data_IF_454595816353
#
_entry.id   IF_454595816353
#
_cell.length_a   1.000
_cell.length_b   1.000
_cell.length_c   1.000
_cell.angle_alpha   90.00
_cell.angle_beta   90.00
_cell.angle_gamma   90.00
#
_symmetry.space_group_name_H-M   'P 1'
#
loop_
_entity.id
_entity.type
_entity.pdbx_description
1 polymer ?
#
# COMPACT_ATOMS: atom_id res chain seq x y z
N UNK A 1 -22.26 44.55 49.96
CA UNK A 1 -21.63 43.64 48.42
C UNK A 1 -21.16 42.53 48.79
N UNK A 2 -21.61 41.05 49.26
CA UNK A 2 -21.18 40.14 49.83
C UNK A 2 -21.68 39.03 48.57
N UNK A 3 -22.99 39.21 47.70
CA UNK A 3 -23.61 38.04 47.60
C UNK A 3 -23.44 37.80 45.92
N UNK A 4 -22.40 38.79 44.93
CA UNK A 4 -22.77 38.53 43.56
C UNK A 4 -21.58 37.67 43.25
N UNK A 5 -20.50 37.93 43.82
CA UNK A 5 -19.27 37.05 43.88
C UNK A 5 -19.24 35.55 44.12
N UNK A 6 -20.09 34.90 44.47
CA UNK A 6 -20.26 33.56 44.78
C UNK A 6 -21.01 32.58 43.74
N UNK A 7 -22.17 33.26 42.75
CA UNK A 7 -22.65 32.51 42.28
C UNK A 7 -22.00 32.85 40.84
N UNK A 8 -21.34 33.44 40.36
CA UNK A 8 -20.48 33.48 39.46
C UNK A 8 -19.44 32.79 39.17
N UNK A 9 -18.76 32.19 40.50
CA UNK A 9 -17.41 30.80 40.73
C UNK A 9 -18.40 29.38 40.45
N UNK A 10 -19.40 28.69 41.00
CA UNK A 10 -20.05 28.22 40.65
C UNK A 10 -20.54 27.72 38.97
N UNK A 11 -21.03 28.65 38.42
CA UNK A 11 -20.90 28.19 37.42
C UNK A 11 -19.99 28.20 36.61
N UNK A 12 -18.87 28.64 36.67
CA UNK A 12 -17.61 28.43 35.94
C UNK A 12 -16.77 27.29 36.33
N UNK A 13 -17.12 26.89 37.34
CA UNK A 13 -16.75 25.21 37.75
C UNK A 13 -17.51 24.19 37.09
N UNK A 14 -18.61 24.18 36.57
CA UNK A 14 -19.76 23.70 36.16
C UNK A 14 -19.33 23.57 34.25
N UNK A 15 -18.72 25.05 34.21
CA UNK A 15 -18.67 24.81 32.52
C UNK A 15 -16.79 23.78 32.12
N UNK A 16 -15.91 23.84 33.24
CA UNK A 16 -14.99 23.33 33.08
C UNK A 16 -14.79 21.84 33.42
N UNK A 17 -16.23 21.43 33.58
CA UNK A 17 -15.99 19.82 34.26
C UNK A 17 -17.01 19.11 32.85
N UNK A 18 -17.14 20.35 32.20
CA UNK A 18 -18.24 19.40 30.49
C UNK A 18 -17.54 19.37 29.53
N UNK A 19 -16.13 20.45 29.33
CA UNK A 19 -15.42 20.48 27.93
C UNK A 19 -14.08 19.31 27.76
N UNK A 20 -14.26 18.58 29.54
CA UNK A 20 -13.44 17.08 29.62
C UNK A 20 -13.89 15.90 28.94
N UNK A 21 -15.34 15.89 28.28
CA UNK A 21 -15.68 14.89 27.38
C UNK A 21 -16.01 14.57 26.58
N UNK A 22 -15.11 13.96 25.37
CA UNK A 22 -15.38 13.75 24.10
C UNK A 22 -14.56 15.04 23.08
N UNK A 23 -13.49 14.19 23.45
CA UNK A 23 -11.78 13.87 22.90
C UNK A 23 -12.71 12.52 21.68
N UNK A 24 -13.60 12.52 21.01
CA UNK A 24 -13.36 11.12 20.35
C UNK A 24 -12.94 11.32 18.96
N UNK A 25 -11.62 10.95 19.27
CA UNK A 25 -10.83 10.87 17.93
C UNK A 25 -11.23 9.78 17.30
N UNK A 26 -12.59 10.30 16.29
CA UNK A 26 -12.67 8.99 15.21
C UNK A 26 -11.11 8.85 14.93
N UNK A 27 -10.94 7.31 14.19
CA UNK A 27 -10.06 6.79 14.00
C UNK A 27 -10.01 7.07 12.62
N UNK A 28 -9.33 8.07 12.10
CA UNK A 28 -9.18 8.18 10.62
C UNK A 28 -8.58 7.56 9.73
N UNK A 29 -9.47 6.35 9.20
CA UNK A 29 -9.47 5.58 8.02
C UNK A 29 -7.87 6.35 7.70
N UNK A 30 -6.72 5.70 8.10
CA UNK A 30 -5.41 5.12 7.80
C UNK A 30 -5.36 3.72 6.62
N UNK A 31 -5.31 4.13 5.42
CA UNK A 31 -4.29 3.33 4.97
C UNK A 31 -4.75 2.05 4.41
N UNK A 32 -3.30 0.71 4.07
CA UNK A 32 -3.12 -0.09 5.09
C UNK A 32 -2.92 0.33 6.56
N UNK A 33 -3.93 -0.46 7.41
CA UNK A 33 -3.17 -0.36 8.95
C UNK A 33 -1.58 -0.58 8.43
N UNK A 34 -1.02 -0.35 9.33
CA UNK A 34 0.19 -0.38 10.04
C UNK A 34 0.65 -1.87 9.17
N UNK A 35 0.10 -3.37 9.60
CA UNK A 35 0.67 -4.39 9.16
C UNK A 35 0.89 -4.49 7.57
N UNK A 36 -0.04 -3.77 6.84
CA UNK A 36 -0.29 -4.00 5.77
C UNK A 36 0.87 -3.20 4.90
N UNK A 37 0.96 -1.75 5.65
CA UNK A 37 1.51 -1.25 4.28
C UNK A 37 3.60 -1.73 4.96
N UNK A 38 3.69 -2.41 6.38
CA UNK A 38 4.72 -3.25 6.52
C UNK A 38 5.22 -4.25 5.76
N UNK A 39 3.81 -5.15 5.40
CA UNK A 39 4.61 -6.33 4.70
C UNK A 39 4.57 -6.06 3.30
N UNK A 40 3.56 -5.11 2.56
CA UNK A 40 3.56 -4.47 1.57
C UNK A 40 5.33 -3.89 0.73
N UNK A 41 5.66 -2.98 2.23
CA UNK A 41 7.35 -2.50 1.72
C UNK A 41 8.18 -3.24 1.86
N UNK A 42 8.24 -4.06 2.83
CA UNK A 42 9.31 -5.60 3.18
C UNK A 42 9.25 -6.34 1.69
N UNK A 43 8.02 -6.69 1.36
CA UNK A 43 7.86 -7.83 0.16
C UNK A 43 8.58 -6.69 -0.78
N UNK A 44 8.47 -5.70 -0.93
CA UNK A 44 9.05 -4.70 -2.33
C UNK A 44 10.87 -5.05 -1.61
N UNK A 45 11.15 -4.75 -0.64
CA UNK A 45 12.47 -4.40 -0.41
C UNK A 45 13.23 -5.71 -0.55
N UNK A 46 12.49 -6.93 -0.52
CA UNK A 46 13.19 -8.30 -1.19
C UNK A 46 13.04 -8.12 -2.66
N UNK A 47 12.38 -7.62 -3.26
CA UNK A 47 12.06 -7.51 -4.62
C UNK A 47 12.99 -6.79 -5.61
N UNK A 48 14.21 -6.04 -4.65
CA UNK A 48 14.64 -4.48 -4.90
C UNK A 48 15.52 -5.62 -6.00
N UNK A 49 16.38 -5.02 -7.20
CA UNK A 49 17.65 -5.04 -7.80
C UNK A 49 18.87 -4.27 -7.02
N UNK A 50 20.27 -4.73 -7.06
CA UNK A 50 21.24 -4.24 -6.42
C UNK A 50 21.20 -2.60 -6.81
N UNK A 51 20.55 -1.85 -7.68
CA UNK A 51 21.10 -0.74 -7.74
C UNK A 51 19.54 0.34 -7.03
N UNK A 52 18.31 -0.66 -6.92
CA UNK A 52 17.64 0.20 -6.15
C UNK A 52 17.95 0.23 -5.11
N UNK A 53 18.18 -1.17 -4.50
CA UNK A 53 18.47 -1.38 -2.55
C UNK A 53 19.38 -0.41 -2.55
N UNK A 54 20.35 -0.36 -2.50
CA UNK A 54 21.45 1.35 -2.73
C UNK A 54 20.91 2.20 -2.99
N UNK A 55 20.19 2.78 -3.65
CA UNK A 55 19.39 3.77 -3.81
C UNK A 55 18.06 4.01 -2.45
N UNK A 56 17.49 3.05 -2.67
CA UNK A 56 16.86 3.17 -1.09
C UNK A 56 17.16 3.05 0.02
N UNK A 57 18.15 2.45 0.50
CA UNK A 57 19.28 2.61 1.24
C UNK A 57 19.92 3.82 1.59
N UNK A 58 20.58 4.48 0.45
CA UNK A 58 20.62 5.74 0.41
C UNK A 58 20.17 6.73 1.23
N UNK A 59 18.62 6.67 0.46
CA UNK A 59 17.75 7.85 0.79
C UNK A 59 17.23 7.60 1.99
N UNK A 60 17.03 6.23 2.71
CA UNK A 60 16.70 6.38 3.85
C UNK A 60 17.59 6.70 5.18
N UNK A 61 17.14 7.43 6.29
CA UNK A 61 17.78 7.54 7.71
C UNK A 61 19.01 6.49 7.55
N UNK A 62 19.94 6.95 8.30
CA UNK A 62 21.00 5.97 8.80
C UNK A 62 21.05 4.71 9.81
N UNK A 63 20.13 4.92 10.36
CA UNK A 63 19.59 4.53 11.64
C UNK A 63 18.47 3.27 12.17
N UNK A 64 18.27 3.51 10.33
CA UNK A 64 16.82 2.18 10.01
C UNK A 64 18.07 1.30 9.54
N UNK A 65 19.01 0.93 8.89
CA UNK A 65 19.66 0.34 8.41
C UNK A 65 19.38 -0.54 7.27
N UNK A 66 18.82 0.97 6.81
CA UNK A 66 18.16 0.33 5.24
C UNK A 66 16.62 -0.10 5.34
N UNK A 67 15.96 -0.46 6.92
CA UNK A 67 14.59 -1.16 6.42
C UNK A 67 13.40 -0.25 5.91
N UNK A 68 12.79 -0.20 4.77
CA UNK A 68 11.91 0.49 4.30
C UNK A 68 10.48 0.51 5.05
N UNK A 69 10.32 -1.14 5.44
CA UNK A 69 9.21 -1.24 5.80
C UNK A 69 9.36 -0.25 7.55
N UNK A 70 10.29 0.27 8.31
CA UNK A 70 9.72 0.68 9.18
C UNK A 70 9.52 1.86 9.03
N UNK A 71 9.46 2.67 8.15
CA UNK A 71 8.83 4.33 7.29
C UNK A 71 7.46 4.02 6.55
N UNK A 72 7.48 2.43 6.01
CA UNK A 72 6.16 3.01 5.65
C UNK A 72 4.37 3.18 5.85
N UNK A 73 4.29 3.52 7.30
CA UNK A 73 3.57 4.57 8.02
C UNK A 73 3.55 5.86 8.01
N UNK A 74 4.72 5.84 7.89
CA UNK A 74 5.19 7.68 7.85
C UNK A 74 4.40 8.75 7.53
N UNK A 75 3.69 8.04 5.95
CA UNK A 75 2.38 9.55 5.61
C UNK A 75 0.84 9.32 6.20
N UNK A 76 0.67 8.45 6.93
CA UNK A 76 -0.19 8.18 7.90
C UNK A 76 -0.46 9.11 9.10
N UNK A 77 1.33 9.12 9.69
CA UNK A 77 1.70 9.79 11.13
C UNK A 77 1.30 11.80 10.59
N UNK A 78 2.32 11.53 9.33
CA UNK A 78 2.12 13.02 9.02
C UNK A 78 1.05 13.54 7.96
N UNK A 79 -0.12 13.01 7.80
CA UNK A 79 -1.68 13.61 7.19
C UNK A 79 -1.96 14.80 7.85
N UNK A 80 -1.56 14.40 9.20
CA UNK A 80 -2.62 14.99 10.33
C UNK A 80 -2.08 16.44 10.88
N UNK A 81 -0.68 16.31 10.72
CA UNK A 81 0.43 17.59 10.82
C UNK A 81 -0.07 18.97 9.94
N UNK A 82 -0.25 20.39 10.54
CA UNK A 82 -0.46 21.12 9.48
C UNK A 82 0.07 21.39 8.46
N UNK A 83 1.61 20.93 8.31
CA UNK A 83 2.60 21.28 7.01
C UNK A 83 2.09 20.71 6.44
N UNK A 84 1.65 18.94 6.64
CA UNK A 84 1.14 17.68 5.81
C UNK A 84 -0.20 17.73 5.25
N UNK A 85 -1.06 18.88 6.20
CA UNK A 85 -2.73 18.63 5.61
C UNK A 85 -3.05 18.34 4.23
N UNK A 86 -2.12 18.78 2.98
CA UNK A 86 -2.17 18.62 1.54
C UNK A 86 -2.16 17.19 1.43
N UNK A 87 -1.53 16.00 2.46
CA UNK A 87 -1.27 14.49 1.95
C UNK A 87 -2.53 14.37 2.37
N UNK A 88 -3.25 14.64 2.86
CA UNK A 88 -4.40 13.41 3.72
C UNK A 88 -5.54 13.47 2.47
N UNK A 89 -6.03 13.90 0.85
CA UNK A 89 -6.43 13.73 0.04
C UNK A 89 -5.93 12.14 -0.67
N UNK A 90 -4.38 12.12 -0.63
CA UNK A 90 -3.32 11.25 -1.14
C UNK A 90 -4.05 10.06 -0.90
N UNK A 91 -4.09 9.79 -0.15
CA UNK A 91 -4.18 8.70 0.31
C UNK A 91 -5.54 7.42 -0.25
N UNK A 92 -6.50 8.27 -0.80
CA UNK A 92 -7.59 7.50 -1.32
C UNK A 92 -7.84 8.33 -2.66
N UNK A 93 -8.83 7.43 -3.19
CA UNK A 93 -10.22 8.10 -4.16
C UNK A 93 -11.71 7.68 -4.10
N UNK A 94 -11.90 8.74 -4.35
CA UNK A 94 -13.82 8.99 -4.21
C UNK A 94 -14.03 8.34 -5.49
N UNK A 95 -14.51 7.44 -5.74
CA UNK A 95 -15.80 7.17 -7.04
C UNK A 95 -17.51 7.29 -6.72
N UNK A 96 -17.98 7.69 -8.29
CA UNK A 96 -19.67 7.41 -7.77
C UNK A 96 -19.98 6.40 -7.40
N UNK A 97 -20.88 6.78 -5.98
CA UNK A 97 -21.55 5.34 -5.33
C UNK A 97 -22.14 4.47 -6.98
N UNK A 98 -22.03 3.34 -6.44
CA UNK A 98 -22.21 2.29 -7.33
C UNK A 98 -22.01 2.30 -8.71
N UNK A 99 -20.83 3.14 -9.31
CA UNK A 99 -20.65 3.43 -10.53
C UNK A 99 -19.59 1.46 -10.59
N UNK A 100 -19.06 1.63 -9.84
CA UNK A 100 -17.98 0.47 -9.89
C UNK A 100 -17.39 0.92 -10.45
N UNK A 101 -16.91 1.76 -11.12
CA UNK A 101 -15.33 2.36 -12.44
C UNK A 101 -14.92 3.59 -11.56
N UNK A 102 -13.44 3.41 -12.12
CA UNK A 102 -12.46 4.48 -12.02
C UNK A 102 -12.60 5.03 -13.09
N UNK A 103 -12.07 6.52 -13.05
CA UNK A 103 -11.73 7.62 -14.13
C UNK A 103 -11.23 8.35 -13.68
N UNK A 104 -9.54 8.76 -14.07
CA UNK A 104 -8.68 9.73 -13.22
C UNK A 104 -9.55 11.66 -13.91
N UNK A 105 -9.84 11.55 -14.78
CA UNK A 105 -9.86 12.83 -15.09
C UNK A 105 -11.50 12.96 -14.04
N UNK A 106 -12.31 12.14 -13.85
CA UNK A 106 -13.63 12.49 -12.76
C UNK A 106 -13.32 12.07 -11.22
N UNK A 107 -12.38 11.44 -10.95
CA UNK A 107 -12.48 10.93 -9.57
C UNK A 107 -10.90 11.79 -8.91
N UNK A 108 -9.97 11.74 -9.51
CA UNK A 108 -8.88 12.57 -9.24
C UNK A 108 -8.60 14.55 -9.40
N UNK A 109 -9.59 14.63 -8.62
CA UNK A 109 -9.59 15.92 -9.12
C UNK A 109 -8.48 16.91 -8.80
N UNK A 110 -7.74 17.54 -9.87
CA UNK A 110 -6.53 18.25 -9.31
C UNK A 110 -5.16 17.57 -9.16
N UNK A 111 -5.40 16.14 -9.13
CA UNK A 111 -4.42 14.80 -9.34
C UNK A 111 -4.20 14.83 -8.13
N UNK A 112 -5.43 15.06 -6.73
CA UNK A 112 -5.05 14.87 -5.72
C UNK A 112 -5.39 14.11 -4.94
N UNK A 113 -5.10 12.87 -5.43
CA UNK A 113 -6.17 11.43 -5.15
C UNK A 113 -4.52 10.30 -5.11
N UNK A 114 -4.55 9.01 -4.65
CA UNK A 114 -3.56 8.51 -4.77
C UNK A 114 -2.80 8.13 -6.17
N UNK A 115 -3.69 8.07 -6.93
CA UNK A 115 -3.51 7.48 -8.10
C UNK A 115 -2.32 9.00 -9.00
N UNK A 116 -2.69 10.21 -8.89
CA UNK A 116 -2.25 11.38 -8.82
C UNK A 116 -0.97 11.57 -8.34
N UNK A 117 -0.79 10.86 -6.74
CA UNK A 117 0.06 10.88 -5.77
C UNK A 117 1.29 10.15 -6.37
N UNK A 118 1.38 8.47 -6.67
CA UNK A 118 2.02 7.58 -6.77
C UNK A 118 2.56 8.51 -8.06
N UNK A 119 1.67 9.09 -8.75
CA UNK A 119 2.48 9.45 -10.45
C UNK A 119 3.79 10.54 -10.19
N UNK A 120 3.22 11.48 -9.14
CA UNK A 120 3.93 12.55 -8.93
C UNK A 120 5.28 12.31 -8.25
N UNK A 121 4.99 11.45 -7.36
CA UNK A 121 6.66 10.75 -6.71
C UNK A 121 7.47 10.40 -7.37
N UNK A 122 6.57 9.56 -8.29
CA UNK A 122 7.76 8.42 -9.43
C UNK A 122 8.36 9.77 -10.00
N UNK A 123 7.48 10.63 -10.45
CA UNK A 123 8.52 11.25 -11.06
C UNK A 123 9.27 12.57 -10.44
N UNK A 124 9.20 12.59 -9.53
CA UNK A 124 10.25 13.27 -8.45
C UNK A 124 11.51 12.31 -8.12
N UNK A 125 11.11 10.96 -8.27
CA UNK A 125 12.05 9.58 -7.77
C UNK A 125 13.09 9.76 -9.27
N UNK A 126 12.62 9.81 -10.49
CA UNK A 126 12.92 9.65 -11.46
C UNK A 126 14.26 10.66 -11.81
N UNK A 127 14.45 11.63 -10.99
CA UNK A 127 15.39 12.96 -11.17
C UNK A 127 16.68 12.27 -10.39
N UNK A 128 16.23 11.29 -9.05
CA UNK A 128 17.68 10.95 -8.70
C UNK A 128 18.91 10.80 -9.23
N UNK A 129 19.06 10.48 -10.05
CA UNK A 129 20.43 10.34 -10.97
C UNK A 129 21.16 11.71 -11.80
N UNK A 130 19.72 12.34 -11.95
CA UNK A 130 20.25 13.65 -12.71
C UNK A 130 20.80 14.71 -11.63
N UNK A 131 21.37 14.26 -10.04
CA UNK A 131 21.64 15.04 -8.98
C UNK A 131 21.08 16.22 -8.92
N UNK A 132 19.70 16.17 -8.78
CA UNK A 132 18.90 17.60 -9.29
C UNK A 132 19.35 18.63 -8.59
N UNK A 133 19.48 19.81 -9.69
CA UNK A 133 19.63 20.49 -9.41
C UNK A 133 18.72 21.35 -8.99
N UNK A 134 17.27 21.05 -8.79
CA UNK A 134 16.54 21.46 -7.87
C UNK A 134 16.18 21.39 -6.11
N UNK A 135 16.67 21.63 -5.28
CA UNK A 135 16.61 21.99 -4.26
C UNK A 135 15.04 21.83 -3.01
N UNK A 136 13.88 22.12 -4.29
CA UNK A 136 12.74 21.62 -3.79
C UNK A 136 12.40 20.45 -3.14
N UNK A 137 12.77 19.41 -3.99
CA UNK A 137 12.49 17.84 -3.62
C UNK A 137 12.95 16.89 -2.45
N UNK A 138 12.56 17.08 -1.32
CA UNK A 138 12.93 16.10 -0.52
C UNK A 138 13.02 14.44 -1.26
N UNK A 139 14.10 13.67 -1.67
CA UNK A 139 13.72 12.60 -2.15
C UNK A 139 13.27 11.30 -0.99
N UNK A 140 13.50 11.54 0.15
CA UNK A 140 13.27 10.55 1.41
C UNK A 140 12.11 10.67 1.36
N UNK A 141 11.14 12.46 1.17
CA UNK A 141 9.88 12.37 1.52
C UNK A 141 9.24 11.37 0.50
N UNK A 142 9.90 11.80 -1.09
CA UNK A 142 9.11 11.22 -2.43
C UNK A 142 9.27 9.56 -2.06
N UNK A 143 9.88 8.60 -1.72
CA UNK A 143 9.91 7.64 -1.48
C UNK A 143 9.04 6.82 -0.57
N UNK A 144 8.98 7.71 0.82
CA UNK A 144 8.45 7.17 1.32
C UNK A 144 6.68 7.24 1.31
N UNK A 145 6.39 8.34 0.75
CA UNK A 145 5.19 8.69 -0.05
C UNK A 145 4.58 7.80 -1.04
N UNK A 146 5.62 7.42 -1.90
CA UNK A 146 5.85 6.40 -3.33
C UNK A 146 5.14 4.95 -2.53
N UNK A 147 5.70 4.51 -1.39
CA UNK A 147 6.20 3.09 -0.82
C UNK A 147 4.78 3.09 -0.20
N UNK A 148 3.94 4.19 0.68
CA UNK A 148 3.11 4.22 1.48
C UNK A 148 1.26 4.04 0.08
N UNK A 149 1.89 4.80 -0.55
CA UNK A 149 0.68 5.38 -1.46
C UNK A 149 0.55 3.83 -2.32
N UNK A 150 1.66 3.36 -2.42
CA UNK A 150 1.43 1.84 -3.44
C UNK A 150 0.47 1.01 -2.79
N UNK A 151 1.01 1.20 -1.57
CA UNK A 151 0.32 0.28 -0.67
C UNK A 151 -1.43 0.33 -0.70
N UNK A 152 -1.93 1.66 -0.45
CA UNK A 152 -2.96 2.69 -0.65
C UNK A 152 -3.63 2.29 -1.39
N UNK A 153 -3.27 2.23 -3.04
CA UNK A 153 -4.36 2.40 -3.85
C UNK A 153 -4.53 0.83 -4.55
N UNK A 154 -3.83 -0.17 -3.82
CA UNK A 154 -3.94 -1.82 -3.36
C UNK A 154 -5.04 -2.40 -2.57
N UNK A 155 -5.44 -1.36 -1.27
CA UNK A 155 -6.46 -1.69 -0.28
C UNK A 155 -7.96 -1.20 -1.49
N UNK A 156 -8.21 -2.12 -1.06
CA UNK A 156 -9.73 -1.86 -2.47
C UNK A 156 -10.64 -0.77 -1.82
N UNK A 157 -10.89 -0.49 -0.53
CA UNK A 157 -11.36 0.11 0.08
C UNK A 157 -11.28 1.82 0.06
N UNK A 158 -9.70 2.01 -0.30
CA UNK A 158 -9.33 3.68 -0.36
C UNK A 158 -9.56 3.55 -1.63
N UNK A 159 -10.34 2.89 -2.78
CA UNK A 159 -10.86 2.80 -3.60
C UNK A 159 -12.03 3.14 -4.10
N UNK A 160 -13.46 3.53 -3.19
CA UNK A 160 -14.30 3.46 -2.68
C UNK A 160 -15.35 3.99 -3.40
N UNK A 161 -16.38 4.48 -2.07
CA UNK A 161 -17.86 5.54 -2.52
C UNK A 161 -17.42 6.29 -1.91
N UNK A 162 -17.86 7.68 -2.75
CA UNK A 162 -18.00 9.22 -2.38
C UNK A 162 -18.96 9.09 -0.75
N UNK A 163 -19.94 8.69 -0.75
CA UNK A 163 -21.16 8.94 0.04
C UNK A 163 -20.92 8.24 1.50
N UNK A 164 -20.14 7.08 1.15
CA UNK A 164 -19.96 6.27 2.72
C UNK A 164 -18.58 6.67 3.00
N UNK A 165 -17.45 7.78 2.46
CA UNK A 165 -16.00 7.56 2.92
C UNK A 165 -15.32 6.24 2.42
N UNK A 166 -15.49 5.30 1.38
CA UNK A 166 -15.03 4.25 1.17
C UNK A 166 -15.04 3.25 1.99
N UNK A 167 -16.38 3.28 3.44
CA UNK A 167 -16.99 2.50 3.80
C UNK A 167 -16.29 2.78 5.49
N UNK A 168 -15.85 3.97 5.29
CA UNK A 168 -15.57 4.23 6.81
C UNK A 168 -17.17 4.81 7.33
N UNK A 169 -18.28 4.97 6.74
CA UNK A 169 -18.94 4.90 7.37
C UNK A 169 -20.38 4.09 7.51
N UNK A 170 -20.08 2.86 7.05
CA UNK A 170 -20.61 1.76 7.12
C UNK A 170 -20.28 1.15 8.63
N UNK A 171 -20.99 1.31 9.85
CA UNK A 171 -20.71 1.01 11.24
C UNK A 171 -21.15 -0.61 10.72
N UNK A 172 -20.08 -1.58 11.90
CA UNK A 172 -20.61 -3.01 11.55
C UNK A 172 -19.70 -3.92 12.92
N UNK A 173 -20.00 -4.75 12.83
CA UNK A 173 -19.06 -5.10 14.18
C UNK A 173 -17.93 -6.51 13.37
N UNK A 174 -17.18 -6.73 13.48
CA UNK A 174 -15.93 -7.72 13.31
C UNK A 174 -16.05 -8.81 14.16
N UNK A 175 -16.51 -9.54 14.53
CA UNK A 175 -16.73 -10.97 15.53
C UNK A 175 -17.24 -9.92 16.75
N UNK A 176 -16.93 -9.95 17.90
CA UNK A 176 -17.01 -9.53 19.10
C UNK A 176 -17.12 -8.05 19.01
N UNK A 177 -16.55 -7.46 18.28
CA UNK A 177 -16.23 -5.70 18.87
C UNK A 177 -16.81 -5.00 17.50
N UNK A 178 -17.02 -4.13 17.59
CA UNK A 178 -17.30 -2.76 16.87
C UNK A 178 -16.59 -2.79 15.91
N UNK A 179 -16.59 -2.31 14.50
CA UNK A 179 -15.48 -1.67 13.78
C UNK A 179 -16.17 -1.36 12.39
N UNK A 180 -15.85 -1.23 11.21
CA UNK A 180 -16.56 -0.31 10.39
C UNK A 180 -16.05 -1.17 8.69
N UNK A 181 -16.85 -0.66 7.79
CA UNK A 181 -16.28 -1.78 6.72
C UNK A 181 -15.25 -1.30 6.04
N UNK A 182 -14.60 0.18 6.45
CA UNK A 182 -13.24 0.26 5.89
C UNK A 182 -12.29 -0.48 6.63
N UNK A 183 -12.40 -0.18 7.79
CA UNK A 183 -11.01 -0.71 9.09
C UNK A 183 -11.28 -2.15 9.07
N UNK A 184 -12.12 -3.04 8.73
CA UNK A 184 -12.31 -4.14 8.47
C UNK A 184 -11.21 -4.52 7.39
N UNK A 185 -11.20 -4.07 6.33
CA UNK A 185 -10.25 -4.27 4.88
C UNK A 185 -8.75 -3.86 5.50
N UNK A 186 -8.98 -2.67 5.88
CA UNK A 186 -7.56 -2.42 6.42
C UNK A 186 -6.43 -2.87 7.10
N UNK A 187 -7.06 -3.56 8.20
CA UNK A 187 -6.98 -3.82 9.41
C UNK A 187 -7.57 -5.38 9.91
N UNK A 188 -8.94 -5.61 9.81
CA UNK A 188 -9.27 -6.86 11.02
C UNK A 188 -8.95 -7.73 10.44
N UNK A 189 -9.07 -8.34 9.25
CA UNK A 189 -9.00 -9.32 8.24
C UNK A 189 -7.54 -9.51 8.48
N UNK A 190 -6.50 -8.79 8.22
CA UNK A 190 -5.02 -8.90 8.87
C UNK A 190 -4.47 -9.66 9.98
N UNK A 191 -5.32 -8.77 10.75
CA UNK A 191 -4.97 -9.06 12.11
C UNK A 191 -5.69 -10.90 12.88
N UNK A 192 -7.11 -10.87 11.98
CA UNK A 192 -7.43 -12.21 12.11
C UNK A 192 -6.84 -13.19 11.64
N UNK A 193 -5.79 -13.12 10.76
CA UNK A 193 -4.78 -14.02 9.81
C UNK A 193 -3.99 -14.50 10.76
N UNK A 194 -3.25 -13.24 11.18
CA UNK A 194 -1.82 -13.24 11.76
C UNK A 194 -2.49 -14.19 12.94
N UNK A 195 -3.67 -13.80 13.55
CA UNK A 195 -3.73 -14.56 15.15
C UNK A 195 -3.73 -15.77 14.73
N UNK A 196 -5.03 -16.14 14.01
CA UNK A 196 -5.60 -17.44 13.52
C UNK A 196 -4.64 -18.29 13.06
N UNK A 197 -3.80 -18.61 11.82
CA UNK A 197 -3.07 -19.32 11.42
C UNK A 197 -1.29 -18.77 11.18
N UNK A 198 -1.02 -17.44 12.04
CA UNK A 198 0.78 -17.15 12.26
C UNK A 198 1.27 -16.68 13.55
N UNK A 199 0.60 -17.08 14.79
CA UNK A 199 0.61 -17.16 16.02
C UNK A 199 1.23 -15.06 16.23
N UNK A 200 0.48 -14.20 15.92
CA UNK A 200 0.25 -13.20 15.69
C UNK A 200 2.19 -12.46 14.42
N UNK A 201 2.46 -13.40 14.34
CA UNK A 201 3.88 -12.96 13.90
C UNK A 201 3.94 -12.85 12.49
N UNK A 202 3.93 -11.56 11.82
CA UNK A 202 3.99 -10.77 10.92
C UNK A 202 4.83 -11.36 9.78
N UNK A 203 5.73 -11.57 10.39
CA UNK A 203 7.40 -12.42 9.34
C UNK A 203 6.55 -13.53 8.95
N UNK A 204 5.83 -14.48 9.65
CA UNK A 204 5.47 -15.59 9.20
C UNK A 204 4.27 -16.06 7.98
N UNK A 205 3.44 -14.38 8.30
CA UNK A 205 2.36 -14.07 7.19
C UNK A 205 2.82 -13.39 6.19
N UNK A 206 3.81 -12.97 6.00
CA UNK A 206 5.01 -12.58 4.99
C UNK A 206 4.96 -13.37 4.25
N UNK A 207 5.61 -14.21 4.71
CA UNK A 207 6.59 -15.38 4.05
C UNK A 207 5.17 -16.39 3.61
N UNK A 208 4.65 -16.19 4.06
CA UNK A 208 3.48 -17.53 3.22
C UNK A 208 2.99 -16.85 2.20
N UNK A 209 2.90 -15.02 1.80
CA UNK A 209 2.36 -14.19 1.16
C UNK A 209 3.42 -14.58 -0.09
N UNK A 210 5.21 -14.77 0.29
CA UNK A 210 6.22 -14.66 -0.95
C UNK A 210 6.16 -15.71 -1.19
N UNK A 211 5.54 -16.83 -0.54
CA UNK A 211 5.64 -18.56 -0.95
C UNK A 211 4.78 -18.55 -1.95
N UNK A 212 3.51 -17.82 -1.77
CA UNK A 212 2.68 -17.85 -2.66
C UNK A 212 2.10 -17.37 -4.09
N UNK A 213 3.60 -16.20 -4.13
CA UNK A 213 3.82 -15.82 -5.24
C UNK A 213 5.21 -16.22 -6.21
N UNK A 214 6.01 -16.89 -5.29
CA UNK A 214 7.14 -17.36 -5.68
C UNK A 214 7.37 -18.53 -6.38
N UNK A 215 6.42 -19.31 -5.50
CA UNK A 215 6.59 -21.08 -6.42
C UNK A 215 5.10 -21.68 -5.92
N UNK A 216 4.17 -20.75 -5.80
CA UNK A 216 2.47 -21.03 -5.09
C UNK A 216 1.36 -20.55 -6.42
N UNK A 217 0.31 -20.60 -5.54
CA UNK A 217 -0.50 -20.20 -6.40
C UNK A 217 -0.83 -18.99 -7.67
N UNK A 218 0.16 -17.92 -7.21
CA UNK A 218 -0.49 -16.97 -8.06
C UNK A 218 1.57 -16.76 -8.77
N UNK A 219 2.22 -17.61 -8.99
CA UNK A 219 3.17 -18.06 -9.49
C UNK A 219 3.57 -17.22 -11.06
N UNK A 220 1.98 -17.99 -11.89
CA UNK A 220 1.79 -17.54 -12.80
C UNK A 220 1.40 -16.23 -13.18
N UNK A 221 0.74 -15.74 -11.75
CA UNK A 221 0.20 -14.24 -12.14
C UNK A 221 1.26 -13.05 -12.16
N UNK A 222 2.32 -13.12 -11.63
CA UNK A 222 3.52 -12.19 -11.47
C UNK A 222 3.89 -11.54 -12.45
N UNK A 223 4.04 -12.18 -13.59
CA UNK A 223 4.74 -11.37 -14.68
C UNK A 223 3.27 -10.42 -15.08
N UNK A 224 2.24 -10.97 -15.16
CA UNK A 224 0.93 -9.98 -15.36
C UNK A 224 0.64 -8.68 -14.72
N UNK A 225 0.99 -8.77 -13.38
CA UNK A 225 1.27 -7.64 -12.21
C UNK A 225 2.08 -6.73 -12.41
N UNK A 226 3.44 -7.15 -13.19
CA UNK A 226 4.58 -6.50 -13.01
C UNK A 226 4.63 -5.82 -14.64
N UNK A 227 3.71 -6.17 -15.69
CA UNK A 227 2.98 -5.70 -16.95
C UNK A 227 2.71 -3.98 -16.49
N UNK A 228 3.19 -2.96 -17.23
CA UNK A 228 3.59 -1.79 -16.98
C UNK A 228 3.91 -0.96 -18.38
N UNK A 229 3.56 -0.68 -19.33
CA UNK A 229 4.28 -0.16 -20.25
C UNK A 229 4.98 1.87 -19.38
N UNK A 230 3.93 2.11 -18.87
CA UNK A 230 4.49 3.67 -18.50
C UNK A 230 3.85 3.64 -16.95
N UNK A 231 4.92 3.72 -15.86
CA UNK A 231 4.49 4.20 -14.75
C UNK A 231 3.81 5.31 -14.31
N UNK A 232 3.96 6.22 -14.92
CA UNK A 232 3.05 7.45 -15.03
C UNK A 232 1.50 6.98 -15.30
N UNK A 233 0.78 5.88 -16.26
CA UNK A 233 -0.44 5.51 -16.65
C UNK A 233 -0.79 4.30 -15.65
N UNK A 234 0.00 3.58 -15.28
CA UNK A 234 -0.18 1.95 -14.25
C UNK A 234 -1.17 2.52 -13.39
N UNK A 235 -0.90 3.39 -12.56
CA UNK A 235 -1.62 3.58 -11.17
C UNK A 235 -3.19 3.37 -11.55
N UNK A 236 -3.27 3.81 -12.47
CA UNK A 236 -5.14 3.70 -13.13
C UNK A 236 -5.47 2.37 -13.07
N UNK A 237 -5.16 1.07 -13.76
CA UNK A 237 -4.96 0.00 -14.01
C UNK A 237 -5.05 -0.60 -12.16
N UNK A 238 -4.90 -0.11 -11.15
CA UNK A 238 -4.50 -0.45 -9.89
C UNK A 238 -5.62 0.00 -9.31
N UNK A 239 -5.76 1.60 -9.21
CA UNK A 239 -6.87 1.64 -8.64
C UNK A 239 -8.69 1.09 -9.24
N UNK A 240 -8.83 0.93 -10.73
CA UNK A 240 -9.81 -0.04 -11.45
C UNK A 240 -9.55 -1.33 -10.87
N UNK A 241 -8.89 -1.95 -10.40
CA UNK A 241 -8.47 -3.22 -9.58
C UNK A 241 -9.67 -3.44 -8.57
N UNK A 242 -8.78 -2.18 -7.53
CA UNK A 242 -9.32 -2.28 -6.12
C UNK A 242 -10.98 -1.48 -6.34
N UNK A 243 -11.48 -0.82 -7.17
CA UNK A 243 -12.82 -0.53 -7.17
C UNK A 243 -13.75 -1.53 -7.65
N UNK A 244 -13.00 -2.39 -8.58
CA UNK A 244 -14.03 -3.67 -8.61
C UNK A 244 -13.66 -4.67 -7.35
N UNK A 245 -12.84 -4.73 -6.54
CA UNK A 245 -12.81 -5.52 -5.72
C UNK A 245 -13.68 -5.28 -4.67
N UNK A 246 -13.44 -3.80 -4.68
CA UNK A 246 -14.65 -3.16 -3.50
C UNK A 246 -15.85 -3.40 -4.04
N UNK A 247 -16.17 -2.93 -4.94
CA UNK A 247 -17.83 -4.01 -5.14
C UNK A 247 -18.26 -5.10 -5.11
N UNK A 248 -17.18 -5.91 -5.76
CA UNK A 248 -17.68 -7.46 -6.01
C UNK A 248 -17.89 -8.35 -4.15
N UNK A 249 -16.57 -7.33 -3.55
CA UNK A 249 -16.08 -8.62 -2.20
C UNK A 249 -16.22 -7.42 -1.13
N UNK A 250 -16.31 -6.73 -1.07
CA UNK A 250 -16.23 -5.24 -0.05
C UNK A 250 -17.43 -5.12 -0.03
N UNK A 251 -18.12 -4.14 -0.59
CA UNK A 251 -19.81 -3.83 -0.10
C UNK A 251 -20.46 -5.18 -0.40
N UNK A 252 -20.26 -6.63 -1.13
CA UNK A 252 -21.25 -6.89 -1.33
C UNK A 252 -21.92 -7.92 -0.19
N UNK A 253 -22.82 -7.91 0.20
CA UNK A 253 -23.60 -8.47 1.23
C UNK A 253 -23.27 -7.83 2.48
N UNK A 254 -22.67 -6.79 2.85
CA UNK A 254 -22.94 -6.09 3.70
C UNK A 254 -23.93 -4.51 4.01
N UNK A 255 -24.34 -4.62 4.96
CA UNK A 255 -25.21 -3.55 5.20
C UNK A 255 -24.78 -3.05 7.22
N UNK A 256 -25.06 -2.06 7.25
CA UNK A 256 -24.81 -1.17 8.38
C UNK A 256 -25.87 -2.10 9.71
N UNK A 257 -24.68 -2.01 10.26
CA UNK A 257 -25.15 -2.51 12.06
C UNK A 257 -24.83 -4.22 12.20
N UNK A 258 -24.50 -4.92 10.33
CA UNK A 258 -24.38 -6.23 10.91
C UNK A 258 -23.35 -6.87 11.42
N UNK A 259 -23.01 -7.92 11.47
CA UNK A 259 -21.81 -8.45 12.16
C UNK A 259 -21.43 -9.29 11.03
N UNK A 260 -20.19 -8.73 10.78
CA UNK A 260 -19.24 -9.85 9.94
C UNK A 260 -18.67 -10.68 10.62
N UNK A 261 -18.31 -12.43 10.53
CA UNK A 261 -17.18 -13.29 11.17
C UNK A 261 -16.93 -14.05 9.93
N UNK A 262 -16.78 -15.29 10.16
CA UNK A 262 -16.34 -16.38 9.65
C UNK A 262 -15.99 -16.35 7.87
N UNK A 263 -17.60 -16.64 7.76
CA UNK A 263 -18.22 -16.88 6.41
C UNK A 263 -17.47 -15.39 5.27
N UNK A 264 -17.53 -14.16 6.49
CA UNK A 264 -17.06 -12.62 5.23
C UNK A 264 -15.23 -12.89 5.36
N UNK A 265 -14.48 -13.69 6.58
CA UNK A 265 -13.53 -13.65 7.06
C UNK A 265 -12.53 -14.37 5.70
N UNK A 266 -13.49 -15.91 6.02
CA UNK A 266 -12.27 -17.14 4.81
C UNK A 266 -12.60 -16.57 3.67
N UNK A 267 -13.58 -16.17 2.94
CA UNK A 267 -13.80 -15.68 1.48
C UNK A 267 -12.71 -14.03 1.38
N UNK A 268 -12.26 -13.63 1.78
CA UNK A 268 -12.32 -11.89 1.59
C UNK A 268 -10.24 -12.41 2.07
N UNK A 269 -9.92 -12.62 3.12
CA UNK A 269 -8.81 -13.05 3.21
C UNK A 269 -7.83 -13.17 2.36
N UNK A 270 -7.94 -14.19 1.11
CA UNK A 270 -7.47 -14.38 0.10
C UNK A 270 -6.86 -13.37 -1.08
N UNK A 271 -7.93 -12.50 -0.80
CA UNK A 271 -8.36 -11.35 -1.61
C UNK A 271 -7.16 -10.39 -1.16
N UNK A 272 -7.42 -10.12 0.08
CA UNK A 272 -6.48 -9.39 1.15
C UNK A 272 -5.34 -9.26 1.03
N UNK A 273 -4.60 -10.58 0.85
CA UNK A 273 -3.46 -11.42 0.65
C UNK A 273 -2.63 -11.07 -0.77
N UNK A 274 -3.58 -10.81 -1.51
CA UNK A 274 -3.24 -10.94 -3.06
C UNK A 274 -2.93 -9.35 -3.46
N UNK A 275 -3.85 -8.65 -2.81
CA UNK A 275 -3.25 -7.22 -2.89
C UNK A 275 -2.34 -6.53 -2.00
N UNK A 276 -1.89 -7.50 -0.91
CA UNK A 276 -0.78 -6.67 -0.51
C UNK A 276 0.36 -7.71 -0.93
N UNK A 277 0.52 -8.47 -1.86
CA UNK A 277 1.40 -9.23 -2.92
C UNK A 277 1.99 -8.07 -3.63
N UNK A 278 0.53 -8.17 -4.49
CA UNK A 278 0.45 -7.08 -5.45
C UNK A 278 1.01 -5.72 -5.66
N UNK A 279 0.33 -5.06 -4.64
CA UNK A 279 1.55 -3.86 -4.24
C UNK A 279 3.09 -3.88 -3.91
N UNK A 280 3.00 -4.99 -3.21
CA UNK A 280 4.54 -4.91 -2.60
C UNK A 280 5.42 -5.61 -4.37
N UNK A 281 4.76 -6.41 -4.94
CA UNK A 281 5.62 -6.89 -6.34
C UNK A 281 5.65 -5.60 -7.33
N UNK A 282 4.67 -4.65 -7.06
CA UNK A 282 4.56 -3.71 -7.69
C UNK A 282 5.75 -2.28 -7.50
N UNK A 283 5.00 -2.30 -5.80
CA UNK A 283 6.24 -1.62 -5.62
C UNK A 283 7.99 -1.21 -5.68
N UNK A 284 8.11 -2.62 -5.84
CA UNK A 284 9.56 -3.29 -6.51
C UNK A 284 10.06 -2.97 -7.76
N UNK A 285 9.04 -3.28 -9.02
CA UNK A 285 9.07 -3.12 -10.03
C UNK A 285 8.90 -1.27 -10.09
N UNK A 286 8.23 -0.63 -9.67
CA UNK A 286 8.62 1.03 -9.96
C UNK A 286 9.93 1.20 -9.70
N UNK A 287 10.65 0.58 -8.39
CA UNK A 287 11.91 1.05 -7.30
C UNK A 287 13.13 0.52 -8.23
N UNK A 288 12.70 -0.48 -8.87
CA UNK A 288 13.98 -0.84 -9.61
C UNK A 288 13.51 -0.74 -11.40
N UNK A 289 12.51 0.04 -11.48
CA UNK A 289 12.65 0.67 -12.80
C UNK A 289 13.32 2.24 -12.95
N UNK A 290 12.75 2.76 -11.28
CA UNK A 290 12.89 4.18 -11.46
C UNK A 290 14.50 4.27 -11.31
N UNK A 291 15.48 3.44 -10.34
CA UNK A 291 16.73 3.57 -10.01
C UNK A 291 17.80 2.01 -10.74
N UNK A 292 16.98 1.71 -11.43
CA UNK A 292 18.34 0.85 -12.05
C UNK A 292 18.35 1.32 -13.62
N UNK A 293 19.76 0.49 -14.12
CA UNK A 293 20.54 0.81 -15.24
C UNK A 293 19.64 0.55 -16.03
N UNK A 294 20.28 1.37 -17.54
CA UNK A 294 19.52 0.95 -18.91
C UNK A 294 19.75 -0.68 -19.27
N UNK A 295 20.65 -1.39 -18.42
CA UNK A 295 21.24 -2.62 -18.85
C UNK A 295 20.42 -4.00 -18.23
N UNK A 296 19.04 -3.81 -17.09
CA UNK A 296 18.20 -4.19 -16.35
C UNK A 296 17.32 -4.47 -17.48
N UNK A 297 16.47 -3.51 -18.76
CA UNK A 297 15.79 -3.44 -19.18
C UNK A 297 15.74 -4.45 -20.31
N UNK A 298 17.03 -5.40 -20.69
CA UNK A 298 17.23 -6.03 -21.75
C UNK A 298 17.55 -7.39 -21.51
N UNK A 299 17.49 -7.75 -20.51
CA UNK A 299 17.28 -9.42 -19.65
C UNK A 299 15.94 -10.42 -20.09
N UNK A 300 14.70 -9.40 -19.94
CA UNK A 300 13.75 -10.48 -20.24
C UNK A 300 12.86 -11.05 -21.55
N UNK A 301 13.88 -10.28 -22.61
CA UNK A 301 13.55 -11.20 -23.83
C UNK A 301 15.25 -11.94 -24.23
N UNK A 302 14.60 -13.46 -24.16
CA UNK A 302 15.14 -14.40 -24.75
C UNK A 302 15.22 -15.67 -24.64
N UNK A 303 13.90 -16.06 -23.59
CA UNK A 303 13.78 -17.64 -23.23
C UNK A 303 12.90 -18.08 -24.34
N UNK A 304 13.81 -18.32 -25.50
CA UNK A 304 13.48 -19.76 -26.99
C UNK A 304 13.23 -20.51 -26.04
N UNK A 305 11.87 -20.97 -25.92
CA UNK A 305 11.64 -22.47 -25.99
C UNK A 305 12.43 -23.10 -26.84
N UNK A 306 12.91 -24.07 -26.33
CA UNK A 306 13.53 -25.72 -26.82
C UNK A 306 12.14 -26.73 -26.86
N UNK A 307 12.08 -27.14 -27.51
CA UNK A 307 11.20 -28.27 -28.18
C UNK A 307 11.71 -29.29 -27.51
N UNK A 308 11.54 -30.32 -27.07
CA UNK A 308 12.29 -31.67 -26.24
C UNK A 308 12.41 -32.81 -27.51
N UNK A 309 13.63 -33.14 -27.93
CA UNK A 309 13.76 -34.51 -28.96
C UNK A 309 15.03 -34.80 -28.62
N UNK A 310 15.00 -36.03 -28.11
CA UNK A 310 15.97 -37.03 -27.71
C UNK A 310 17.87 -36.62 -28.25
N UNK A 311 18.25 -36.99 -27.91
CA UNK A 311 19.21 -38.15 -27.85
C UNK A 311 20.36 -38.08 -27.21
N UNK A 312 20.97 -39.04 -26.44
CA UNK A 312 21.65 -39.95 -26.24
C UNK A 312 23.66 -39.41 -26.19
N UNK A 313 24.18 -39.15 -25.08
CA UNK A 313 25.66 -39.75 -25.19
C UNK A 313 26.74 -38.48 -24.48
N UNK A 314 27.33 -38.72 -23.62
CA UNK A 314 28.88 -38.58 -23.43
C UNK A 314 29.38 -37.25 -22.38
N UNK A 315 30.08 -36.87 -21.54
CA UNK A 315 31.11 -36.56 -21.01
C UNK A 315 31.95 -35.18 -21.29
N UNK A 316 31.70 -33.99 -20.55
CA UNK A 316 33.14 -33.71 -19.92
C UNK A 316 32.53 -32.49 -19.06
N UNK A 317 33.53 -31.92 -18.11
CA UNK A 317 33.09 -30.88 -16.97
C UNK A 317 33.67 -30.19 -18.33
N UNK A 318 32.97 -28.28 -17.42
CA UNK A 318 33.09 -27.28 -17.72
C UNK A 318 32.96 -26.26 -17.11
N UNK A 319 33.99 -25.79 -16.54
CA UNK A 319 34.55 -24.61 -16.17
C UNK A 319 33.99 -23.63 -17.08
N UNK A 320 32.83 -22.61 -16.08
CA UNK A 320 32.47 -21.57 -16.81
C UNK A 320 33.38 -20.29 -16.48
N UNK A 321 34.31 -19.75 -17.82
CA UNK A 321 34.88 -18.95 -17.14
C UNK A 321 34.04 -17.72 -17.81
N UNK A 322 33.66 -16.82 -17.05
CA UNK A 322 33.51 -15.51 -17.50
C UNK A 322 34.12 -14.43 -17.99
N UNK A 323 33.54 -14.12 -19.37
CA UNK A 323 34.79 -12.93 -20.01
C UNK A 323 33.73 -12.34 -20.07
N UNK A 324 33.77 -11.11 -19.54
CA UNK A 324 33.00 -9.76 -19.37
C UNK A 324 34.06 -8.86 -20.91
N UNK A 325 33.72 -8.76 -21.83
CA UNK A 325 34.29 -7.49 -22.71
C UNK A 325 33.65 -6.35 -23.14
N UNK A 326 34.18 -5.79 -22.18
CA UNK A 326 34.12 -4.34 -22.87
C UNK A 326 34.40 -3.79 -23.77
N UNK A 327 33.90 -4.01 -25.25
CA UNK A 327 33.80 -2.46 -26.30
C UNK A 327 32.26 -3.00 -27.37
#
# INVERSE_FOLDING_TARGET
MGGIRGLLRLCALAFVLFVGLASISLPGALGWSKEGHMMTCRIAQNLLGPEAANAVENLLPQNLNGDLSALCVWPDQIRHWYRYRWTSPLHFIDTPDNACTFDYSRDCVKDACVDGAIQNFTSQLLHYRDGTADRRYNLTEALLFLSHFMGDIHQPMHVGFTSDKGGNTVDLRWFRHKSNLHHVWDREIILTALKDFHDNDMVLLQEAIERNFSDGIWFDDVTSWKECDDLLSCPDKYATESINIACKWGYKGVKEGLTLADDYFDSRMPIVMKRIAQGGVRLAMYLNRIFGGPEEGFCITNIRKKNPTNLHKTWKTLTVIFLCYCN
#
